data_IF_244863201766
#
_entry.id   IF_244863201766
#
_cell.length_a   1.000
_cell.length_b   1.000
_cell.length_c   1.000
_cell.angle_alpha   90.00
_cell.angle_beta   90.00
_cell.angle_gamma   90.00
#
_symmetry.space_group_name_H-M   'P 1'
#
loop_
_entity.id
_entity.type
_entity.pdbx_description
1 polymer ?
#
# COMPACT_ATOMS: atom_id res chain seq x y z
N UNK A 1 -23.25 4.70 27.26
CA UNK A 1 -24.40 6.10 26.55
C UNK A 1 -24.78 5.63 24.92
N UNK A 2 -24.59 5.04 24.89
CA UNK A 2 -24.44 4.63 22.99
C UNK A 2 -26.18 3.47 22.96
N UNK A 3 -26.00 2.46 24.02
CA UNK A 3 -26.55 1.38 24.50
C UNK A 3 -28.12 1.88 25.04
N UNK A 4 -27.89 2.71 25.48
CA UNK A 4 -29.12 3.86 25.96
C UNK A 4 -29.99 4.26 24.68
N UNK A 5 -29.53 5.24 24.01
CA UNK A 5 -30.06 5.51 22.56
C UNK A 5 -30.51 4.64 21.77
N UNK A 6 -29.80 3.28 21.72
CA UNK A 6 -30.59 1.84 21.10
C UNK A 6 -31.83 1.84 21.57
N UNK A 7 -31.88 1.49 23.30
CA UNK A 7 -33.02 0.95 23.94
C UNK A 7 -33.82 1.89 22.92
N UNK A 8 -33.86 3.16 23.23
CA UNK A 8 -34.72 4.34 23.15
C UNK A 8 -35.22 4.15 21.43
N UNK A 9 -34.29 3.78 20.60
CA UNK A 9 -35.13 3.80 19.21
C UNK A 9 -35.50 2.51 19.14
N UNK A 10 -35.51 1.47 19.85
CA UNK A 10 -36.68 0.56 19.86
C UNK A 10 -37.84 0.34 19.86
N UNK A 11 -38.01 1.34 21.54
CA UNK A 11 -39.51 1.90 21.81
C UNK A 11 -40.41 2.87 21.46
N UNK A 12 -39.06 3.36 20.53
CA UNK A 12 -39.54 4.32 19.95
C UNK A 12 -39.73 3.67 18.39
N UNK A 13 -39.53 2.49 17.73
CA UNK A 13 -39.82 2.05 16.21
C UNK A 13 -41.50 2.72 15.65
N UNK A 14 -42.13 2.64 16.25
CA UNK A 14 -43.78 3.30 15.67
C UNK A 14 -43.39 4.46 14.76
N UNK A 15 -42.39 5.51 15.18
CA UNK A 15 -42.26 6.38 14.48
C UNK A 15 -41.34 6.57 13.53
N UNK A 16 -40.40 5.58 13.28
CA UNK A 16 -38.99 5.21 12.52
C UNK A 16 -40.31 4.97 10.96
N UNK A 17 -40.71 5.84 10.35
CA UNK A 17 -41.68 5.19 9.05
C UNK A 17 -40.90 5.29 8.05
N UNK A 18 -41.01 4.37 6.91
CA UNK A 18 -40.27 4.25 5.65
C UNK A 18 -40.03 5.82 4.83
N UNK A 19 -38.75 6.46 4.65
CA UNK A 19 -38.96 7.90 3.72
C UNK A 19 -39.71 7.40 2.59
N UNK A 20 -39.69 6.28 1.75
CA UNK A 20 -40.56 6.07 1.16
C UNK A 20 -41.70 5.12 1.11
N UNK A 21 -42.40 4.74 0.07
CA UNK A 21 -43.67 4.16 -0.30
C UNK A 21 -43.25 2.43 -0.34
N UNK A 22 -43.65 1.33 0.82
CA UNK A 22 -42.73 0.00 0.43
C UNK A 22 -42.61 -0.32 -0.85
N UNK A 23 -43.67 -0.10 -2.01
CA UNK A 23 -43.39 -0.16 -3.24
C UNK A 23 -42.43 0.39 -4.33
N UNK A 24 -42.18 1.17 -4.20
CA UNK A 24 -40.81 1.91 -4.89
C UNK A 24 -40.12 1.97 -3.83
N UNK A 25 -39.30 1.06 -2.60
CA UNK A 25 -38.09 0.81 -2.21
C UNK A 25 -37.54 -0.17 -2.80
N UNK A 26 -38.73 -1.69 -3.36
CA UNK A 26 -38.04 -2.63 -3.84
C UNK A 26 -37.10 -2.33 -5.16
N UNK A 27 -37.55 -1.37 -5.88
CA UNK A 27 -37.37 -0.81 -6.79
C UNK A 27 -35.69 0.00 -7.00
N UNK A 28 -35.85 0.76 -5.92
CA UNK A 28 -34.43 1.07 -5.40
C UNK A 28 -33.93 0.14 -4.86
N UNK A 29 -34.04 -0.74 -4.16
CA UNK A 29 -32.70 -1.86 -3.38
C UNK A 29 -32.59 -2.63 -4.51
N UNK A 30 -33.39 -2.43 -5.94
CA UNK A 30 -33.11 -3.22 -6.84
C UNK A 30 -31.97 -2.60 -7.80
N UNK A 31 -32.17 -1.35 -8.10
CA UNK A 31 -31.31 -0.31 -8.39
C UNK A 31 -29.65 -0.03 -7.60
N UNK A 32 -29.79 0.07 -6.54
CA UNK A 32 -28.85 0.25 -5.86
C UNK A 32 -27.74 -1.27 -5.88
N UNK A 33 -28.53 -2.44 -6.20
CA UNK A 33 -28.09 -3.82 -6.20
C UNK A 33 -27.15 -4.01 -7.09
N UNK A 34 -27.88 -3.29 -8.10
CA UNK A 34 -27.12 -3.72 -9.83
C UNK A 34 -26.02 -2.78 -10.04
N UNK A 35 -26.14 -1.62 -9.28
CA UNK A 35 -25.28 -0.61 -9.24
C UNK A 35 -23.71 -1.02 -8.74
N UNK A 36 -24.58 -1.44 -7.40
CA UNK A 36 -23.03 -2.17 -6.85
C UNK A 36 -22.39 -3.29 -7.66
N UNK A 37 -23.00 -4.37 -7.83
CA UNK A 37 -22.45 -5.57 -8.94
C UNK A 37 -21.83 -4.70 -10.19
N UNK A 38 -22.47 -3.68 -10.87
CA UNK A 38 -21.35 -2.72 -11.46
C UNK A 38 -20.54 -2.43 -11.51
N UNK A 39 -20.20 -1.68 -10.28
CA UNK A 39 -19.18 -0.74 -9.53
C UNK A 39 -17.96 -2.14 -8.87
N UNK A 40 -18.21 -3.03 -8.52
CA UNK A 40 -17.64 -4.14 -8.06
C UNK A 40 -16.87 -5.32 -9.38
N UNK A 41 -17.57 -5.51 -10.61
CA UNK A 41 -17.31 -5.32 -11.81
C UNK A 41 -16.67 -5.06 -12.82
N UNK A 42 -16.73 -3.45 -12.65
CA UNK A 42 -15.83 -2.30 -12.98
C UNK A 42 -14.01 -2.83 -12.57
N UNK A 43 -14.40 -2.76 -11.20
CA UNK A 43 -12.96 -2.96 -10.18
C UNK A 43 -12.44 -3.95 -10.56
N UNK A 44 -12.83 -4.96 -10.77
CA UNK A 44 -11.87 -6.28 -11.41
C UNK A 44 -11.43 -6.34 -12.45
N UNK A 45 -12.03 -5.42 -13.60
CA UNK A 45 -11.61 -5.31 -14.98
C UNK A 45 -10.67 -4.14 -15.12
N UNK A 46 -10.74 -2.79 -14.01
CA UNK A 46 -9.96 -1.55 -14.32
C UNK A 46 -9.93 -1.43 -12.94
N UNK A 47 -8.84 -0.07 -13.02
CA UNK A 47 -8.05 0.72 -12.09
C UNK A 47 -9.44 1.26 -11.43
N UNK A 48 -9.37 1.72 -10.12
CA UNK A 48 -10.29 2.43 -9.47
C UNK A 48 -10.91 3.48 -9.97
N UNK A 49 -11.98 4.30 -10.47
CA UNK A 49 -12.38 5.49 -10.79
C UNK A 49 -11.44 6.40 -9.90
N UNK A 50 -11.26 6.64 -8.90
CA UNK A 50 -11.02 7.55 -7.94
C UNK A 50 -9.85 6.64 -6.93
N UNK A 51 -8.74 7.02 -6.70
CA UNK A 51 -7.66 6.68 -5.94
C UNK A 51 -7.50 7.34 -4.19
N UNK A 52 -7.11 6.51 -3.32
CA UNK A 52 -7.17 7.85 -2.49
C UNK A 52 -5.85 7.05 -1.38
N UNK A 53 -5.14 6.28 -2.00
CA UNK A 53 -3.35 5.66 -1.76
C UNK A 53 -2.79 6.55 -1.60
N UNK A 54 -1.63 6.52 -0.88
CA UNK A 54 -0.40 7.50 -1.00
C UNK A 54 0.07 6.91 -2.07
N UNK A 55 0.23 6.19 -2.92
CA UNK A 55 0.39 6.01 -4.64
C UNK A 55 -0.36 6.46 -5.69
N UNK A 56 -1.06 7.32 -5.37
CA UNK A 56 -1.85 8.08 -6.48
C UNK A 56 -1.05 8.63 -7.81
N UNK A 57 -2.02 8.92 -8.43
CA UNK A 57 -0.88 9.58 -9.59
C UNK A 57 -0.80 10.90 -9.52
N UNK A 58 0.30 11.65 -10.05
CA UNK A 58 0.81 12.94 -9.15
C UNK A 58 1.59 12.69 -8.00
N UNK A 59 1.56 11.90 -7.26
CA UNK A 59 2.39 11.60 -5.90
C UNK A 59 3.75 11.51 -6.43
N UNK A 60 4.84 11.44 -5.79
CA UNK A 60 6.06 11.66 -5.71
C UNK A 60 6.29 10.71 -4.54
N UNK A 61 7.13 9.77 -4.89
CA UNK A 61 7.49 8.69 -3.94
C UNK A 61 8.26 9.03 -2.81
N UNK A 62 9.59 9.39 -3.45
CA UNK A 62 11.01 9.72 -2.14
C UNK A 62 10.08 10.80 -1.65
N UNK A 63 9.34 11.70 -2.07
CA UNK A 63 9.24 12.68 -0.93
C UNK A 63 7.84 11.76 -0.02
N UNK A 64 6.93 11.44 -0.80
CA UNK A 64 5.79 10.37 0.34
C UNK A 64 7.13 9.76 1.29
N UNK A 65 7.93 9.11 1.42
CA UNK A 65 8.88 8.69 1.94
C UNK A 65 9.34 9.71 3.06
N UNK A 66 9.14 10.81 3.05
CA UNK A 66 10.29 11.82 3.58
C UNK A 66 9.62 11.59 5.15
N UNK A 67 10.69 11.00 6.25
CA UNK A 67 10.21 11.70 7.35
C UNK A 67 10.32 12.76 7.80
N UNK A 68 9.54 13.50 9.09
CA UNK A 68 9.29 14.59 9.88
C UNK A 68 10.38 14.74 11.04
N UNK A 69 11.45 15.25 10.46
CA UNK A 69 12.53 15.41 11.81
C UNK A 69 12.12 16.43 12.82
N UNK A 70 11.17 16.58 13.11
CA UNK A 70 10.39 17.73 14.36
C UNK A 70 9.12 17.05 14.74
N UNK A 71 9.15 15.98 14.77
CA UNK A 71 8.39 14.55 15.43
C UNK A 71 8.85 13.29 15.23
N UNK A 72 9.40 13.21 15.90
CA UNK A 72 10.04 11.82 16.03
C UNK A 72 9.32 11.15 16.53
N UNK A 73 9.66 9.65 17.28
CA UNK A 73 9.25 8.93 18.00
C UNK A 73 9.43 9.12 19.33
N UNK A 74 8.71 9.83 20.74
CA UNK A 74 9.15 10.06 21.66
C UNK A 74 8.82 8.37 22.90
N UNK A 75 9.84 8.29 22.96
CA UNK A 75 9.97 7.07 24.33
C UNK A 75 10.67 7.37 25.72
N UNK A 76 9.58 6.50 26.93
CA UNK A 76 10.03 6.88 27.77
C UNK A 76 10.63 5.66 28.09
N UNK A 77 11.82 5.36 28.74
CA UNK A 77 12.73 4.68 29.61
C UNK A 77 12.53 3.62 30.82
N UNK A 78 11.68 2.53 31.10
CA UNK A 78 11.04 1.74 32.54
C UNK A 78 12.46 1.28 33.04
N UNK A 79 13.04 1.96 33.84
CA UNK A 79 14.13 1.02 34.95
C UNK A 79 13.47 0.45 35.89
N UNK A 80 13.90 -0.95 36.04
CA UNK A 80 13.34 -1.72 37.00
C UNK A 80 14.39 -1.94 37.60
N UNK A 81 14.44 -1.60 39.19
CA UNK A 81 15.14 -1.96 40.24
C UNK A 81 14.53 -3.07 41.42
N UNK A 82 15.57 -3.40 42.26
CA UNK A 82 15.01 -4.33 43.21
C UNK A 82 15.89 -3.51 44.67
N UNK A 83 14.95 -2.88 45.40
CA UNK A 83 15.31 -2.12 46.27
C UNK A 83 14.60 -2.90 47.87
N UNK A 84 15.45 -3.44 48.57
CA UNK A 84 14.70 -4.23 49.62
C UNK A 84 14.02 -5.63 49.49
N UNK A 85 14.35 -5.80 48.19
CA UNK A 85 13.94 -6.71 47.77
C UNK A 85 12.28 -6.87 47.23
N UNK A 86 12.14 -5.33 46.65
CA UNK A 86 10.54 -5.28 46.01
C UNK A 86 11.50 -4.54 44.50
N UNK A 87 10.01 -4.82 44.09
CA UNK A 87 10.62 -4.36 42.87
C UNK A 87 9.77 -2.86 42.40
N UNK A 88 10.69 -1.61 42.22
CA UNK A 88 10.64 -0.53 41.92
C UNK A 88 10.59 -0.32 40.23
N UNK A 89 9.70 0.16 39.89
CA UNK A 89 9.89 0.70 38.07
C UNK A 89 9.93 2.01 38.29
N UNK A 90 10.80 2.86 37.24
CA UNK A 90 11.00 4.67 37.12
C UNK A 90 11.21 4.55 35.64
N UNK A 91 10.29 6.03 35.35
CA UNK A 91 10.38 6.13 33.85
C UNK A 91 10.84 7.38 33.89
N UNK A 92 11.67 7.49 32.91
CA UNK A 92 12.28 8.27 32.14
C UNK A 92 12.43 9.11 30.94
N UNK A 93 12.88 9.89 30.60
CA UNK A 93 12.84 10.36 28.90
C UNK A 93 14.21 9.82 28.37
N UNK A 94 15.28 9.36 28.75
CA UNK A 94 16.40 8.90 28.46
C UNK A 94 17.42 8.66 29.87
N UNK A 95 17.95 8.87 30.07
CA UNK A 95 19.02 8.95 31.33
C UNK A 95 18.40 8.14 32.31
N UNK A 96 18.87 6.92 33.26
CA UNK A 96 18.67 6.91 34.24
C UNK A 96 18.33 7.58 35.66
N UNK A 97 17.65 7.45 36.34
CA UNK A 97 17.28 8.22 37.56
C UNK A 97 18.33 8.45 38.42
N UNK A 98 18.72 9.38 38.52
CA UNK A 98 19.95 9.76 39.74
C UNK A 98 19.48 9.38 40.89
N UNK A 99 20.49 9.41 41.45
CA UNK A 99 20.50 8.43 43.07
C UNK A 99 19.68 6.52 43.60
N UNK A 100 19.49 6.20 42.17
CA UNK A 100 18.91 4.96 42.42
C UNK A 100 19.89 3.83 42.31
N UNK A 101 20.15 2.33 43.36
CA UNK A 101 21.03 1.42 42.64
C UNK A 101 21.52 0.92 40.94
N UNK A 102 22.40 0.18 41.04
CA UNK A 102 22.28 -0.62 39.40
C UNK A 102 20.84 -1.09 39.09
N UNK A 103 20.41 -0.76 38.26
CA UNK A 103 18.79 -1.30 37.42
C UNK A 103 19.14 -2.56 36.99
N UNK A 104 18.31 -3.28 36.87
CA UNK A 104 18.31 -5.41 36.67
C UNK A 104 18.00 -5.17 35.08
N UNK A 105 17.01 -4.68 34.50
CA UNK A 105 16.55 -4.31 33.34
C UNK A 105 16.23 -2.45 33.17
N UNK A 106 16.33 -2.09 31.64
CA UNK A 106 15.84 -1.15 31.32
C UNK A 106 14.86 -1.68 30.02
N UNK A 107 13.77 -1.18 30.18
CA UNK A 107 12.57 -1.41 29.41
C UNK A 107 12.27 0.15 28.29
N UNK A 108 12.43 0.43 26.73
CA UNK A 108 12.07 1.58 26.10
C UNK A 108 10.49 1.19 25.91
N UNK A 109 9.91 1.97 25.96
CA UNK A 109 8.01 2.34 25.72
C UNK A 109 7.88 3.55 25.02
N UNK A 110 7.35 3.33 24.17
CA UNK A 110 6.55 3.98 23.29
C UNK A 110 5.62 5.04 24.02
N UNK A 111 5.78 6.51 24.08
CA UNK A 111 4.72 7.20 24.74
C UNK A 111 4.40 7.76 23.73
N UNK A 112 4.38 8.30 22.48
CA UNK A 112 3.56 9.04 21.93
C UNK A 112 4.45 8.90 20.03
N UNK A 113 3.95 8.33 19.10
CA UNK A 113 4.19 7.82 17.89
C UNK A 113 4.31 9.09 17.08
N UNK A 114 5.94 9.50 16.05
CA UNK A 114 5.82 10.13 15.57
C UNK A 114 5.06 10.04 14.08
N UNK A 115 5.67 10.84 13.10
CA UNK A 115 4.71 11.31 12.45
C UNK A 115 5.29 9.75 11.22
N UNK A 116 4.37 9.28 10.36
CA UNK A 116 5.01 8.08 10.15
C UNK A 116 4.40 8.66 8.21
N UNK A 117 5.01 8.63 7.47
CA UNK A 117 5.48 8.76 5.92
C UNK A 117 4.47 7.93 5.73
N UNK A 118 3.36 8.67 4.53
CA UNK A 118 2.16 7.84 3.59
C UNK A 118 3.31 6.54 2.87
N UNK A 119 4.58 6.47 2.41
CA UNK A 119 4.97 5.43 1.89
C UNK A 119 6.09 5.33 2.77
N UNK A 120 6.17 4.03 3.36
CA UNK A 120 7.04 3.32 4.23
C UNK A 120 7.14 2.04 3.89
N UNK A 121 6.92 1.28 3.18
CA UNK A 121 7.10 0.14 2.97
C UNK A 121 7.49 0.03 1.50
N UNK A 122 8.07 0.90 0.81
CA UNK A 122 8.27 0.70 -0.59
C UNK A 122 9.94 0.76 -0.66
N UNK A 123 10.37 -0.35 -0.96
CA UNK A 123 12.24 -0.73 -1.92
C UNK A 123 12.00 -1.25 -3.16
N UNK A 124 12.74 -1.35 -3.94
CA UNK A 124 13.38 -1.71 -5.38
C UNK A 124 14.78 -2.69 -5.26
N UNK A 125 14.77 -3.79 -4.77
CA UNK A 125 15.88 -4.60 -4.32
C UNK A 125 16.05 -5.69 -5.83
N UNK A 126 17.57 -5.83 -5.43
CA UNK A 126 17.58 -6.96 -6.36
C UNK A 126 19.38 -7.44 -5.84
N UNK A 127 19.05 -8.97 -5.88
CA UNK A 127 20.23 -9.32 -5.21
C UNK A 127 20.88 -8.83 -3.66
N UNK A 128 19.77 -8.38 -3.17
CA UNK A 128 20.32 -8.15 -1.59
C UNK A 128 20.98 -6.67 -1.97
N UNK A 129 20.62 -5.42 -2.98
CA UNK A 129 21.08 -4.58 -2.66
C UNK A 129 19.82 -3.85 -3.11
N UNK A 130 19.81 -2.72 -2.49
CA UNK A 130 19.11 -1.40 -2.76
C UNK A 130 18.77 -0.38 -3.75
N UNK A 131 18.07 -0.22 -4.74
CA UNK A 131 18.12 0.37 -6.06
C UNK A 131 16.90 2.19 -6.63
N UNK A 132 16.59 1.82 -5.31
CA UNK A 132 15.15 2.42 -5.05
C UNK A 132 15.34 4.11 -5.25
N UNK A 133 16.79 4.43 -4.66
CA UNK A 133 17.13 5.99 -4.96
C UNK A 133 17.86 6.53 -6.26
N UNK A 134 18.36 5.43 -6.69
CA UNK A 134 18.99 5.08 -8.45
C UNK A 134 17.48 5.47 -9.52
N UNK A 135 16.64 4.71 -9.35
CA UNK A 135 15.84 4.38 -10.28
C UNK A 135 14.58 5.62 -9.89
N UNK A 136 14.10 5.94 -8.65
CA UNK A 136 13.62 6.93 -8.58
C UNK A 136 14.06 8.08 -8.76
N UNK A 137 15.61 8.45 -8.97
CA UNK A 137 16.11 9.55 -9.64
C UNK A 137 16.04 9.75 -11.16
N UNK A 138 15.37 8.73 -11.93
CA UNK A 138 15.45 8.30 -13.41
C UNK A 138 14.13 8.97 -14.15
N UNK A 139 14.41 9.52 -15.56
CA UNK A 139 12.96 9.77 -16.05
C UNK A 139 12.56 8.83 -16.89
N UNK A 140 11.33 8.97 -17.03
CA UNK A 140 10.86 7.64 -18.18
C UNK A 140 11.17 6.10 -17.87
N UNK A 141 10.75 5.67 -16.47
CA UNK A 141 10.58 4.35 -15.94
C UNK A 141 9.35 4.05 -15.95
N UNK A 142 9.38 2.35 -16.51
CA UNK A 142 8.05 1.97 -16.93
C UNK A 142 7.98 0.99 -16.00
N UNK A 143 7.07 0.71 -14.96
CA UNK A 143 7.36 -0.60 -13.88
C UNK A 143 6.26 -1.61 -14.08
N UNK A 144 6.60 -2.41 -14.58
CA UNK A 144 5.31 -3.90 -14.38
C UNK A 144 5.70 -4.22 -13.04
N UNK A 145 3.93 -4.08 -12.62
CA UNK A 145 3.90 -4.46 -11.20
C UNK A 145 3.31 -5.78 -10.97
N UNK A 146 4.21 -6.83 -10.17
CA UNK A 146 3.65 -7.99 -10.14
C UNK A 146 3.23 -8.83 -8.97
N UNK A 147 2.59 -8.28 -8.13
CA UNK A 147 2.50 -8.29 -6.54
C UNK A 147 2.54 -9.81 -6.24
N UNK A 148 2.07 -10.82 -7.05
CA UNK A 148 2.82 -12.71 -6.66
C UNK A 148 2.36 -12.70 -7.87
N UNK A 149 3.66 -13.60 -8.66
CA UNK A 149 4.11 -14.40 -9.98
C UNK A 149 2.75 -15.14 -10.04
N UNK A 150 2.24 -16.45 -9.02
CA UNK A 150 1.78 -17.38 -9.19
C UNK A 150 0.31 -16.57 -9.03
N UNK A 151 -0.17 -15.75 -9.06
CA UNK A 151 -1.37 -14.92 -8.85
C UNK A 151 -2.14 -14.34 -9.80
N UNK A 152 -1.05 -14.03 -10.82
CA UNK A 152 -0.92 -13.06 -11.74
C UNK A 152 -2.28 -13.74 -12.95
N UNK A 153 -2.83 -12.82 -14.07
CA UNK A 153 -4.11 -13.03 -14.71
C UNK A 153 -2.78 -13.75 -15.52
N UNK A 154 -3.40 -14.61 -16.86
CA UNK A 154 -2.61 -14.94 -18.11
C UNK A 154 -2.09 -14.03 -19.01
N UNK A 155 -3.67 -13.20 -19.09
CA UNK A 155 -3.94 -12.57 -20.17
C UNK A 155 -3.21 -11.12 -20.06
N UNK A 156 -3.25 -11.06 -18.85
CA UNK A 156 -2.14 -9.82 -18.37
C UNK A 156 -0.96 -10.22 -18.89
N UNK A 157 -0.82 -11.14 -18.61
CA UNK A 157 1.07 -11.79 -18.84
C UNK A 157 1.09 -11.48 -20.17
N UNK A 158 0.76 -12.07 -21.16
CA UNK A 158 0.62 -12.23 -22.50
C UNK A 158 1.27 -10.73 -23.43
N UNK A 159 0.19 -9.54 -22.45
CA UNK A 159 0.13 -8.37 -23.09
C UNK A 159 1.75 -7.56 -22.90
N UNK A 160 2.46 -8.49 -21.53
CA UNK A 160 3.38 -7.48 -21.86
C UNK A 160 4.33 -7.14 -22.48
N UNK A 161 4.92 -8.26 -23.58
CA UNK A 161 5.98 -8.48 -24.50
C UNK A 161 5.70 -6.87 -25.27
N UNK A 162 4.57 -6.94 -25.69
CA UNK A 162 3.54 -5.85 -26.98
C UNK A 162 3.70 -4.40 -26.09
N UNK A 163 3.68 -4.58 -24.97
CA UNK A 163 3.54 -2.81 -23.91
C UNK A 163 5.37 -2.67 -23.67
N UNK A 164 6.13 -3.76 -23.57
CA UNK A 164 7.32 -3.46 -23.08
C UNK A 164 8.01 -3.37 -24.48
N UNK A 165 7.57 -3.84 -25.61
CA UNK A 165 8.15 -3.15 -26.76
C UNK A 165 7.66 -1.48 -27.37
N UNK A 166 6.70 -0.97 -26.82
CA UNK A 166 5.97 0.05 -27.23
C UNK A 166 6.80 1.21 -26.19
N UNK A 167 6.93 0.46 -24.71
CA UNK A 167 7.65 1.35 -23.80
C UNK A 167 9.03 2.05 -23.95
N UNK A 168 9.52 1.25 -24.49
CA UNK A 168 11.24 0.97 -24.64
C UNK A 168 11.03 1.70 -25.95
N UNK A 169 10.44 1.50 -27.33
CA UNK A 169 9.95 2.29 -28.22
C UNK A 169 10.24 3.80 -27.98
N UNK A 170 8.72 4.45 -27.50
CA UNK A 170 9.10 5.51 -26.33
C UNK A 170 9.77 6.25 -25.61
N UNK A 171 10.93 5.52 -25.36
CA UNK A 171 12.11 5.88 -24.83
C UNK A 171 11.80 5.59 -22.85
N UNK A 172 11.13 4.67 -22.39
CA UNK A 172 10.95 4.38 -21.05
C UNK A 172 12.36 3.13 -20.66
N UNK A 173 12.70 3.54 -19.77
CA UNK A 173 13.71 2.26 -19.37
C UNK A 173 12.37 1.29 -18.71
N UNK A 174 12.43 0.01 -18.80
CA UNK A 174 11.14 -1.50 -18.12
C UNK A 174 11.70 -1.89 -17.52
N UNK A 175 11.08 -2.08 -16.01
CA UNK A 175 11.63 -2.53 -15.21
C UNK A 175 10.15 -3.64 -14.63
N UNK A 176 10.58 -4.70 -13.60
CA UNK A 176 9.25 -5.26 -13.05
C UNK A 176 9.72 -5.40 -11.75
N UNK A 177 8.29 -5.11 -10.70
CA UNK A 177 8.23 -5.37 -9.28
C UNK A 177 7.35 -6.56 -9.26
N UNK A 178 8.07 -7.11 -8.09
CA UNK A 178 7.40 -8.37 -7.32
C UNK A 178 7.92 -8.51 -6.25
N UNK A 179 6.83 -9.30 -5.32
CA UNK A 179 7.31 -10.26 -3.94
C UNK A 179 7.53 -11.68 -4.52
N UNK A 180 7.68 -12.10 -5.53
CA UNK A 180 7.92 -13.62 -6.00
C UNK A 180 9.40 -13.73 -5.74
N UNK A 181 9.49 -15.22 -6.36
CA UNK A 181 11.47 -15.20 -6.05
C UNK A 181 11.82 -15.15 -7.68
N UNK A 182 13.28 -14.79 -7.58
CA UNK A 182 13.71 -14.67 -9.29
C UNK A 182 13.97 -15.80 -10.13
N UNK A 183 13.97 -17.16 -9.54
CA UNK A 183 13.59 -18.38 -9.94
C UNK A 183 12.20 -18.31 -10.48
N UNK A 184 11.10 -17.37 -10.16
CA UNK A 184 9.96 -17.59 -10.77
C UNK A 184 9.27 -16.88 -11.40
N UNK A 185 10.67 -15.57 -11.57
CA UNK A 185 10.22 -14.49 -12.87
C UNK A 185 10.79 -15.02 -14.00
N UNK A 186 12.04 -15.86 -13.71
CA UNK A 186 12.41 -16.20 -14.85
C UNK A 186 11.56 -17.55 -15.60
N UNK A 187 10.98 -18.47 -15.16
CA UNK A 187 9.85 -19.13 -15.22
C UNK A 187 8.72 -18.62 -16.16
N UNK A 188 8.42 -17.35 -15.42
CA UNK A 188 6.90 -16.78 -15.89
C UNK A 188 7.89 -16.13 -17.43
N UNK A 189 8.79 -15.37 -17.06
CA UNK A 189 9.28 -14.98 -18.26
C UNK A 189 9.66 -15.52 -19.46
N UNK A 190 9.89 -17.17 -19.43
CA UNK A 190 9.66 -18.27 -20.39
C UNK A 190 8.67 -18.17 -20.90
N UNK A 191 7.66 -18.42 -20.14
CA UNK A 191 6.56 -19.47 -19.95
C UNK A 191 5.21 -17.82 -21.21
N UNK A 192 5.70 -16.94 -20.91
CA UNK A 192 4.45 -15.54 -21.72
C UNK A 192 5.91 -15.11 -22.42
N UNK A 193 6.82 -15.50 -22.74
CA UNK A 193 7.59 -14.92 -23.88
C UNK A 193 8.00 -13.03 -23.75
N UNK A 194 8.09 -12.70 -23.08
CA UNK A 194 8.98 -11.53 -22.34
C UNK A 194 10.14 -11.16 -21.17
N UNK A 195 11.14 -10.41 -21.63
CA UNK A 195 12.60 -10.34 -20.60
C UNK A 195 12.24 -8.81 -20.23
N UNK A 196 12.47 -8.55 -19.00
CA UNK A 196 12.72 -7.42 -18.22
C UNK A 196 13.32 -7.71 -17.11
N UNK A 197 14.12 -6.72 -16.60
CA UNK A 197 14.83 -6.50 -15.17
C UNK A 197 13.95 -6.72 -13.99
N UNK A 198 13.63 -7.95 -13.45
CA UNK A 198 13.06 -8.52 -11.89
C UNK A 198 13.66 -7.59 -11.00
N UNK A 199 13.17 -7.15 -10.05
CA UNK A 199 13.63 -6.49 -8.49
C UNK A 199 11.99 -7.15 -7.38
N UNK A 200 12.78 -7.13 -6.50
CA UNK A 200 12.10 -7.57 -5.08
C UNK A 200 11.61 -6.02 -4.48
N UNK A 201 10.44 -6.59 -4.39
CA UNK A 201 9.11 -5.22 -3.68
C UNK A 201 8.02 -6.07 -2.25
N UNK A 202 8.08 -5.58 -1.37
CA UNK A 202 7.03 -6.19 -0.71
C UNK A 202 5.66 -6.29 -1.14
N UNK A 203 4.91 -7.31 -1.36
CA UNK A 203 3.62 -7.71 -1.49
C UNK A 203 2.59 -6.64 -1.28
N UNK A 204 2.80 -6.16 0.46
CA UNK A 204 1.74 -5.85 0.71
C UNK A 204 1.72 -3.95 -0.05
N UNK A 205 2.92 -3.54 -0.26
CA UNK A 205 3.24 -2.39 -0.63
C UNK A 205 3.10 -2.60 -2.05
N UNK A 206 3.26 -3.33 -2.79
CA UNK A 206 2.39 -3.77 -4.04
C UNK A 206 0.94 -3.66 -4.58
N UNK A 207 0.59 -4.27 -3.38
CA UNK A 207 -0.70 -4.09 -3.63
C UNK A 207 -1.22 -3.23 -3.13
N UNK A 208 -0.73 -2.14 -2.58
CA UNK A 208 -1.14 -0.59 -2.43
C UNK A 208 -1.24 0.09 -3.52
N UNK A 209 0.02 -0.17 -4.04
CA UNK A 209 0.56 0.67 -5.22
C UNK A 209 -0.53 0.53 -6.60
N UNK A 210 -1.12 -0.34 -6.56
CA UNK A 210 -2.02 -1.22 -7.93
C UNK A 210 -2.54 -2.49 -7.36
N UNK A 211 -4.15 -2.64 -7.98
CA UNK A 211 -4.86 -3.56 -7.50
C UNK A 211 -4.95 -4.57 -8.62
N UNK A 212 -3.81 -4.44 -9.86
CA UNK A 212 -4.04 -5.39 -11.32
C UNK A 212 -2.75 -5.82 -10.46
N UNK A 213 -2.89 -7.30 -11.33
CA UNK A 213 -1.77 -8.28 -11.20
C UNK A 213 -1.66 -9.39 -13.08
N UNK A 214 -0.81 -8.79 -13.58
CA UNK A 214 0.48 -7.31 -13.98
C UNK A 214 -0.83 -6.27 -14.02
N UNK A 215 0.16 -4.85 -13.06
CA UNK A 215 -0.49 -3.60 -13.46
C UNK A 215 0.66 -2.90 -14.12
N UNK A 216 0.50 -1.47 -14.42
CA UNK A 216 1.66 -1.17 -14.85
C UNK A 216 1.74 0.19 -14.04
N UNK A 217 2.74 1.12 -13.74
CA UNK A 217 2.96 2.20 -13.24
C UNK A 217 3.96 2.99 -14.06
N UNK A 218 4.01 4.60 -14.75
CA UNK A 218 4.82 5.28 -15.16
C UNK A 218 5.39 6.28 -13.91
N UNK A 219 6.74 6.44 -14.15
CA UNK A 219 7.58 7.11 -13.14
C UNK A 219 8.37 8.44 -14.02
N UNK A 220 7.87 9.66 -13.54
CA UNK A 220 9.26 10.36 -14.04
C UNK A 220 9.90 10.86 -12.81
N UNK A 221 11.24 10.73 -12.26
CA UNK A 221 11.85 11.09 -11.26
C UNK A 221 11.55 10.91 -10.32
N UNK A 222 10.69 10.04 -9.60
CA UNK A 222 9.99 9.37 -8.66
C UNK A 222 8.12 9.20 -8.14
N UNK A 223 8.52 10.43 -9.36
CA UNK A 223 6.35 11.04 -9.24
C UNK A 223 5.92 10.12 -10.64
N UNK A 224 5.13 9.40 -10.08
CA UNK A 224 3.92 8.53 -10.83
C UNK A 224 2.81 9.49 -11.59
N UNK A 225 3.23 8.98 -12.76
CA UNK A 225 2.52 10.20 -13.66
C UNK A 225 1.22 9.43 -14.32
N UNK A 226 0.98 7.86 -14.89
CA UNK A 226 0.15 7.56 -14.69
C UNK A 226 0.20 5.38 -14.26
N UNK A 227 -1.24 5.09 -13.84
CA UNK A 227 -1.34 3.34 -14.16
C UNK A 227 -2.10 2.99 -14.56
N UNK A 228 -2.20 1.94 -15.10
CA UNK A 228 -2.97 0.83 -16.15
C UNK A 228 -3.61 -0.36 -15.26
N UNK A 229 -4.47 -0.76 -15.59
CA UNK A 229 -4.50 -2.48 -15.72
C UNK A 229 -4.18 -3.14 -16.80
N UNK A 230 -3.96 -4.14 -16.59
CA UNK A 230 -3.40 -5.12 -17.81
C UNK A 230 -4.58 -4.85 -18.86
N UNK A 231 -5.96 -4.82 -18.43
CA UNK A 231 -7.10 -4.90 -19.79
C UNK A 231 -6.64 -3.43 -20.57
N UNK A 232 -6.38 -2.07 -19.78
CA UNK A 232 -6.38 -0.96 -20.26
C UNK A 232 -4.49 -0.64 -21.15
N UNK A 233 -3.78 -1.56 -20.71
CA UNK A 233 -2.61 -1.50 -21.29
C UNK A 233 -2.06 -0.97 -22.19
N UNK A 234 -3.08 -1.40 -23.55
CA UNK A 234 -2.88 -0.86 -24.79
C UNK A 234 -3.44 0.53 -24.86
N UNK A 235 -4.50 1.16 -24.37
CA UNK A 235 -4.97 2.06 -23.93
C UNK A 235 -3.70 3.63 -23.24
N UNK A 236 -2.81 2.71 -22.94
CA UNK A 236 -2.04 3.83 -22.11
C UNK A 236 -1.12 4.49 -22.78
N UNK A 237 -0.67 5.61 -23.01
CA UNK A 237 -0.12 7.21 -23.03
C UNK A 237 1.15 6.70 -22.75
N UNK A 238 2.00 6.64 -23.50
CA UNK A 238 3.77 6.41 -23.20
C UNK A 238 4.63 8.26 -23.82
#
# INVERSE_FOLDING_TARGET
MLTILIVIMFFNMKYIQPLFAKASLKYIILVVTIFCFAIAYYVLMHLPILDFRAYKVGVNIEEGMAEDPNNPDVYAYDWYYTIDGKEEIVSTEGAPPSGYPKYDKVEPRLVEKGYVPPIHDFSIERNGEDFTADILSKEKIAVVITYNLSKSESEGLYKLNAFIDRAESAGYEVLALSASSDSQAQEIMKKYGFETTFYVTDETALKTIIRSNPGIMLLDKGTIIAKSHWNDIDSLEL
#
